data_IF_651641911045
#
_entry.id   IF_651641911045
#
_cell.length_a   1.000
_cell.length_b   1.000
_cell.length_c   1.000
_cell.angle_alpha   90.00
_cell.angle_beta   90.00
_cell.angle_gamma   90.00
#
_symmetry.space_group_name_H-M   'P 1'
#
loop_
_entity.id
_entity.type
_entity.pdbx_description
1 polymer ?
#
# COMPACT_ATOMS: atom_id res chain seq x y z
N UNK A 1 6.24 6.16 37.45
CA UNK A 1 6.21 5.45 35.77
C UNK A 1 5.30 6.81 35.30
N UNK A 2 6.17 7.22 34.58
CA UNK A 2 5.56 7.84 33.34
C UNK A 2 4.73 7.61 32.05
N UNK A 3 3.19 8.66 31.86
CA UNK A 3 2.16 8.09 31.56
C UNK A 3 2.51 7.28 29.72
N UNK A 4 2.54 6.93 29.09
CA UNK A 4 2.83 6.21 27.89
C UNK A 4 2.34 7.43 26.65
N UNK A 5 3.91 7.79 26.19
CA UNK A 5 3.62 8.69 25.06
C UNK A 5 2.02 8.52 24.44
N UNK A 6 1.71 8.87 23.59
CA UNK A 6 0.57 8.89 22.99
C UNK A 6 1.03 7.66 21.67
N UNK A 7 2.08 8.28 20.67
CA UNK A 7 2.47 7.17 19.92
C UNK A 7 2.64 5.58 20.43
N UNK A 8 2.71 5.38 21.65
CA UNK A 8 3.32 4.06 22.19
C UNK A 8 1.55 3.40 22.24
N UNK A 9 1.20 3.92 23.03
CA UNK A 9 -0.62 3.27 22.68
C UNK A 9 -1.07 3.01 21.40
N UNK A 10 -0.80 4.13 20.06
CA UNK A 10 -1.06 3.73 18.96
C UNK A 10 -0.55 3.08 18.47
N UNK A 11 0.30 2.43 18.54
CA UNK A 11 1.22 1.01 17.92
C UNK A 11 1.17 0.06 18.67
N UNK A 12 0.75 -0.12 19.84
CA UNK A 12 0.26 -1.01 20.79
C UNK A 12 -1.25 -1.51 19.82
N UNK A 13 -2.04 -0.67 19.36
CA UNK A 13 -3.06 -1.13 18.95
C UNK A 13 -3.07 -1.95 17.82
N UNK A 14 -2.14 -0.71 16.41
CA UNK A 14 -1.79 -1.22 15.38
C UNK A 14 -0.98 -3.18 15.58
N UNK A 15 -0.11 -3.38 16.38
CA UNK A 15 0.47 -4.20 16.65
C UNK A 15 -0.40 -5.72 16.84
N UNK A 16 -1.55 -5.47 17.82
CA UNK A 16 -2.37 -6.18 18.53
C UNK A 16 -3.84 -6.35 17.87
N UNK A 17 -3.56 -5.82 16.84
CA UNK A 17 -4.45 -5.86 15.32
C UNK A 17 -3.86 -6.75 13.98
N UNK A 18 -2.56 -6.67 14.40
CA UNK A 18 -1.99 -7.42 13.16
C UNK A 18 -2.25 -8.60 13.36
N UNK A 19 -1.26 -8.75 14.88
CA UNK A 19 -1.88 -10.05 15.41
C UNK A 19 -3.22 -10.92 15.41
N UNK A 20 -4.27 -10.01 15.82
CA UNK A 20 -5.49 -10.45 15.34
C UNK A 20 -5.69 -11.35 14.25
N UNK A 21 -5.53 -10.27 13.21
CA UNK A 21 -5.74 -10.42 11.64
C UNK A 21 -4.55 -11.67 10.75
N UNK A 22 -3.43 -11.60 11.37
CA UNK A 22 -2.86 -13.40 11.26
C UNK A 22 -3.49 -14.37 11.72
N UNK A 23 -4.51 -14.14 12.59
CA UNK A 23 -5.18 -15.41 13.21
C UNK A 23 -6.75 -15.99 12.65
N UNK A 24 -7.54 -14.46 12.00
CA UNK A 24 -8.36 -14.65 11.99
C UNK A 24 -8.74 -13.88 10.68
N UNK A 25 -10.01 -13.68 9.78
CA UNK A 25 -10.55 -12.40 9.30
C UNK A 25 -10.95 -11.26 9.91
N UNK A 26 -10.92 -9.85 9.42
CA UNK A 26 -11.50 -8.78 9.65
C UNK A 26 -12.88 -8.94 10.51
N UNK A 27 -13.47 -9.25 9.84
CA UNK A 27 -15.13 -9.62 9.94
C UNK A 27 -15.50 -10.19 11.42
N UNK A 28 -14.35 -10.94 11.99
CA UNK A 28 -14.93 -11.78 13.31
C UNK A 28 -13.92 -10.78 14.23
N UNK A 29 -12.94 -9.76 13.94
CA UNK A 29 -12.61 -9.11 14.79
C UNK A 29 -13.48 -7.56 15.62
N UNK A 30 -13.50 -7.73 16.50
CA UNK A 30 -13.96 -6.53 17.32
C UNK A 30 -13.10 -5.75 17.86
N UNK A 31 -14.03 -4.63 18.02
CA UNK A 31 -13.00 -2.92 18.55
C UNK A 31 -12.58 -3.49 20.17
N UNK A 32 -13.18 -4.90 21.08
CA UNK A 32 -13.15 -5.17 22.13
C UNK A 32 -11.99 -6.41 22.04
N UNK A 33 -12.10 -6.81 21.09
CA UNK A 33 -11.16 -7.99 21.25
C UNK A 33 -9.80 -7.20 21.09
N UNK A 34 -9.53 -5.87 19.78
CA UNK A 34 -8.25 -5.17 19.73
C UNK A 34 -7.85 -4.51 21.34
N UNK A 35 -8.62 -4.16 21.40
CA UNK A 35 -8.50 -3.56 23.19
C UNK A 35 -7.89 -4.08 24.40
N UNK A 36 -8.64 -5.82 24.37
CA UNK A 36 -8.08 -6.78 25.08
C UNK A 36 -7.02 -7.14 25.22
N UNK A 37 -6.24 -7.17 23.65
CA UNK A 37 -4.72 -8.34 22.90
C UNK A 37 -4.05 -6.75 23.00
N UNK A 38 -4.25 -5.60 22.60
CA UNK A 38 -3.26 -4.20 23.15
C UNK A 38 -3.41 -4.17 24.85
N UNK A 39 -3.86 -4.69 25.66
CA UNK A 39 -3.90 -4.57 26.91
C UNK A 39 -4.33 -3.07 27.64
N UNK A 40 -5.26 -2.29 27.16
CA UNK A 40 -5.80 -1.49 27.54
C UNK A 40 -7.37 -1.20 27.57
N UNK A 41 -7.52 -0.41 28.09
CA UNK A 41 -9.39 -0.16 28.51
C UNK A 41 -9.87 0.25 26.92
N UNK A 42 -11.36 -0.33 26.79
CA UNK A 42 -12.41 -0.01 25.88
C UNK A 42 -12.44 1.33 25.59
N UNK A 43 -12.32 2.37 26.33
CA UNK A 43 -12.44 4.00 26.06
C UNK A 43 -11.01 4.52 25.77
N UNK A 44 -10.11 3.59 26.36
CA UNK A 44 -8.41 4.06 26.08
C UNK A 44 -8.65 3.63 23.99
N UNK A 45 -8.94 2.99 23.91
CA UNK A 45 -9.18 2.41 22.21
C UNK A 45 -9.97 3.64 21.72
N UNK A 46 -11.63 4.05 22.09
CA UNK A 46 -12.17 4.41 21.76
C UNK A 46 -11.77 6.04 21.58
N UNK A 47 -10.72 6.21 22.02
CA UNK A 47 -10.20 7.68 22.18
C UNK A 47 -9.23 7.64 20.92
N UNK A 48 -8.67 6.72 20.41
CA UNK A 48 -7.85 6.66 18.89
C UNK A 48 -8.68 5.97 17.59
N UNK A 49 -9.42 5.57 18.18
CA UNK A 49 -10.03 4.91 16.75
C UNK A 49 -10.89 4.53 17.07
N UNK A 50 -12.59 5.17 16.62
CA UNK A 50 -13.80 5.06 16.16
C UNK A 50 -14.27 3.75 15.87
N UNK A 51 -13.41 3.38 14.74
CA UNK A 51 -13.59 2.16 13.62
C UNK A 51 -12.62 0.87 13.49
N UNK A 52 -12.72 0.02 13.26
CA UNK A 52 -11.72 -1.03 12.71
C UNK A 52 -11.25 -0.54 11.37
N UNK A 53 -11.79 -0.53 10.40
CA UNK A 53 -11.40 0.30 9.69
C UNK A 53 -10.66 1.91 9.91
N UNK A 54 -10.65 2.38 10.56
CA UNK A 54 -9.56 3.75 11.02
C UNK A 54 -8.58 3.22 11.31
N UNK A 55 -8.11 1.94 12.20
CA UNK A 55 -6.76 1.24 12.73
C UNK A 55 -5.89 0.75 10.79
N UNK A 56 -7.38 -0.04 10.57
CA UNK A 56 -7.04 -0.45 9.29
C UNK A 56 -5.77 0.79 8.15
N UNK A 57 -6.84 1.16 8.30
CA UNK A 57 -5.94 2.68 7.76
C UNK A 57 -5.04 2.93 7.76
N UNK A 58 -4.35 2.89 9.16
CA UNK A 58 -3.58 3.69 9.86
C UNK A 58 -2.28 2.31 9.55
N UNK A 59 -2.73 1.08 9.60
CA UNK A 59 -1.55 -0.27 9.05
C UNK A 59 -1.12 0.17 7.77
N UNK A 60 -2.07 0.58 7.26
CA UNK A 60 -1.88 0.83 5.15
C UNK A 60 -0.88 1.87 5.14
N UNK A 61 -0.99 2.80 6.02
CA UNK A 61 -0.43 4.41 5.58
C UNK A 61 0.65 3.63 6.07
N UNK A 62 0.98 3.47 7.21
CA UNK A 62 2.15 2.85 7.97
C UNK A 62 2.89 2.11 6.71
N UNK A 63 2.26 0.95 5.98
CA UNK A 63 2.93 0.23 4.79
C UNK A 63 3.11 1.04 3.91
N UNK A 64 2.75 1.55 3.11
CA UNK A 64 2.30 3.00 1.82
C UNK A 64 3.31 3.54 2.41
N UNK A 65 3.73 4.41 3.03
CA UNK A 65 4.58 5.00 3.76
C UNK A 65 6.29 4.55 3.49
N UNK A 66 6.45 3.41 4.29
CA UNK A 66 7.16 2.20 4.34
C UNK A 66 7.82 2.62 2.87
N UNK A 67 6.97 2.09 1.71
CA UNK A 67 7.15 1.46 0.28
C UNK A 67 7.30 2.84 -0.05
N UNK A 68 7.04 3.97 -0.02
CA UNK A 68 7.05 5.34 -0.44
C UNK A 68 8.92 5.65 -0.11
N UNK A 69 9.01 5.52 1.17
CA UNK A 69 10.43 5.91 1.50
C UNK A 69 11.13 4.67 0.87
N UNK A 70 11.09 3.72 0.89
CA UNK A 70 11.79 2.53 -0.23
C UNK A 70 11.93 2.97 -1.44
N UNK A 71 10.78 3.30 -2.52
CA UNK A 71 11.21 3.96 -3.54
C UNK A 71 11.84 4.81 -3.68
N UNK A 72 12.25 6.03 -2.89
CA UNK A 72 12.96 6.95 -2.62
C UNK A 72 14.67 6.21 -2.54
N UNK A 73 14.92 5.90 -1.42
CA UNK A 73 15.96 5.32 -1.45
C UNK A 73 16.79 4.27 -2.27
N UNK A 74 15.87 3.78 -2.70
CA UNK A 74 16.04 2.50 -4.09
C UNK A 74 16.64 3.45 -5.52
N UNK A 75 15.48 4.49 -5.62
CA UNK A 75 15.98 5.54 -7.17
C UNK A 75 17.60 6.14 -6.66
N UNK A 76 17.47 6.35 -5.44
CA UNK A 76 18.60 7.57 -5.17
C UNK A 76 20.02 6.94 -5.05
N UNK A 77 19.97 5.12 -5.08
CA UNK A 77 21.16 4.56 -4.84
C UNK A 77 22.05 4.45 -6.17
N UNK A 78 22.99 4.84 -5.80
CA UNK A 78 24.30 4.53 -7.31
C UNK A 78 24.62 3.59 -7.71
N UNK A 79 24.54 2.77 -6.84
CA UNK A 79 25.07 1.45 -7.06
C UNK A 79 23.81 -0.18 -7.68
N UNK A 80 22.40 0.88 -8.07
CA UNK A 80 21.29 -0.12 -7.86
C UNK A 80 21.39 0.27 -9.72
N UNK A 81 20.87 -0.66 -10.42
CA UNK A 81 20.84 -0.21 -11.52
C UNK A 81 19.16 0.07 -11.34
N UNK A 82 18.76 1.45 -11.58
CA UNK A 82 17.24 2.12 -11.57
C UNK A 82 16.51 2.81 -13.10
N UNK A 83 17.02 1.61 -14.03
CA UNK A 83 16.75 2.13 -15.33
C UNK A 83 15.39 2.08 -15.63
N UNK A 84 14.45 2.51 -16.62
CA UNK A 84 12.99 2.78 -16.86
C UNK A 84 12.33 1.02 -16.54
N UNK A 85 13.13 0.06 -17.14
CA UNK A 85 11.99 -1.08 -17.07
C UNK A 85 12.27 -1.55 -15.60
N UNK A 86 13.59 -0.97 -14.41
CA UNK A 86 13.55 -1.77 -13.32
C UNK A 86 12.70 -0.82 -12.87
N UNK A 87 12.23 0.43 -12.57
CA UNK A 87 11.62 1.24 -12.04
C UNK A 87 10.12 0.95 -12.26
N UNK A 88 9.86 0.46 -13.27
CA UNK A 88 8.33 -0.16 -13.90
C UNK A 88 8.29 -1.42 -12.75
N UNK A 89 9.22 -2.39 -12.68
CA UNK A 89 9.22 -3.71 -12.23
C UNK A 89 9.37 -3.47 -10.60
N UNK A 90 9.94 -2.68 -10.45
CA UNK A 90 9.87 -2.03 -8.57
C UNK A 90 8.32 -1.44 -8.00
N UNK A 91 8.24 -0.77 -8.96
CA UNK A 91 6.60 -0.12 -8.42
C UNK A 91 6.03 -1.27 -8.57
N UNK A 92 5.26 -2.41 -9.77
CA UNK A 92 4.61 -3.40 -9.37
C UNK A 92 5.03 -4.16 -8.49
N UNK A 93 6.32 -4.56 -8.56
CA UNK A 93 5.98 -5.89 -7.23
C UNK A 93 5.42 -5.03 -6.28
N UNK A 94 6.26 -3.90 -5.64
CA UNK A 94 6.12 -3.33 -4.45
C UNK A 94 3.97 -3.19 -4.37
N UNK A 95 3.34 -2.52 -5.43
CA UNK A 95 1.98 -2.62 -5.32
C UNK A 95 1.63 -4.07 -5.10
N UNK A 96 1.96 -5.19 -5.71
CA UNK A 96 1.20 -6.46 -5.76
C UNK A 96 1.52 -6.94 -4.93
N UNK A 97 2.74 -6.84 -3.31
CA UNK A 97 3.06 -6.97 -2.03
C UNK A 97 2.22 -6.52 -1.13
N UNK A 98 1.43 -5.80 -1.65
CA UNK A 98 0.30 -4.69 -0.58
C UNK A 98 -0.19 -5.70 0.27
N UNK A 99 -0.75 -5.15 1.93
CA UNK A 99 -1.75 -6.49 2.53
C UNK A 99 -3.27 -6.56 1.95
N UNK A 100 -3.64 -7.62 2.42
CA UNK A 100 -5.22 -7.57 1.59
C UNK A 100 -6.02 -6.87 2.78
N UNK A 101 -5.59 -5.81 3.45
CA UNK A 101 -6.67 -4.98 4.06
C UNK A 101 -6.62 -3.99 3.00
N UNK A 102 -5.99 -3.56 2.40
CA UNK A 102 -6.29 -2.42 1.69
C UNK A 102 -7.42 -2.73 0.90
N UNK A 103 -7.89 -3.94 0.40
CA UNK A 103 -9.39 -3.74 -0.09
C UNK A 103 -10.63 -3.78 1.10
N UNK A 104 -10.33 -3.88 2.46
CA UNK A 104 -11.65 -3.66 2.99
C UNK A 104 -11.62 -2.34 2.98
N UNK A 105 -10.62 -1.63 3.08
CA UNK A 105 -10.73 0.22 3.10
C UNK A 105 -11.12 0.50 1.58
N UNK A 106 -10.91 0.21 0.45
CA UNK A 106 -11.31 0.34 -0.44
C UNK A 106 -13.05 -0.04 -0.63
N UNK A 107 -13.38 -1.14 -0.37
CA UNK A 107 -15.19 -1.57 0.22
C UNK A 107 -15.52 -0.45 0.99
N UNK A 108 -15.21 0.09 1.66
CA UNK A 108 -15.78 1.01 2.91
C UNK A 108 -15.96 2.21 2.01
N UNK A 109 -15.20 2.95 1.49
CA UNK A 109 -14.68 4.05 1.07
C UNK A 109 -15.59 4.19 -0.01
N UNK A 110 -15.82 3.12 -1.11
CA UNK A 110 -17.06 3.14 -2.31
C UNK A 110 -17.97 2.64 -1.46
N UNK A 111 -18.78 2.00 -0.39
CA UNK A 111 -20.13 2.17 0.30
C UNK A 111 -20.04 3.37 1.55
N UNK A 112 -19.55 4.39 0.99
CA UNK A 112 -20.27 5.88 1.86
C UNK A 112 -19.18 6.12 2.96
N UNK A 113 -17.83 5.64 3.23
CA UNK A 113 -16.97 6.66 4.39
C UNK A 113 -16.07 7.27 3.52
N UNK A 114 -16.60 8.24 3.26
CA UNK A 114 -15.92 9.77 2.50
C UNK A 114 -15.29 9.80 3.44
N UNK A 115 -15.16 9.34 4.51
CA UNK A 115 -13.20 9.85 5.38
C UNK A 115 -12.13 8.96 4.56
N UNK A 116 -12.76 7.74 4.44
CA UNK A 116 -11.23 6.56 4.15
C UNK A 116 -11.48 6.86 2.82
N UNK A 117 -12.61 7.69 2.34
CA UNK A 117 -12.49 7.24 0.27
C UNK A 117 -11.46 8.64 0.29
N UNK A 118 -11.67 10.00 1.06
CA UNK A 118 -10.85 10.87 0.40
C UNK A 118 -9.32 10.84 0.97
N UNK A 119 -8.56 9.85 2.19
CA UNK A 119 -7.55 9.82 2.50
C UNK A 119 -7.10 8.71 1.52
N UNK A 120 -7.60 7.81 0.62
CA UNK A 120 -7.56 6.77 -0.35
C UNK A 120 -6.74 7.99 -1.38
N UNK A 121 -7.78 8.50 -2.29
CA UNK A 121 -7.46 9.77 -3.00
C UNK A 121 -6.43 10.56 -2.90
N UNK A 122 -6.27 10.90 -1.82
CA UNK A 122 -5.23 11.68 -1.59
C UNK A 122 -3.52 10.59 -1.27
N UNK A 123 -3.68 9.28 -0.70
CA UNK A 123 -2.43 8.13 -0.73
C UNK A 123 -2.18 8.17 -2.58
N UNK A 124 -3.38 7.78 -3.40
CA UNK A 124 -3.24 7.50 -5.11
C UNK A 124 -2.76 8.97 -5.59
N UNK A 125 -2.90 9.74 -5.18
CA UNK A 125 -2.35 11.30 -6.07
C UNK A 125 -0.85 11.15 -5.79
N UNK A 126 -0.04 11.28 -3.93
CA UNK A 126 0.69 11.31 -4.08
C UNK A 126 1.67 10.23 -4.68
N UNK A 127 1.30 9.08 -4.54
CA UNK A 127 2.06 7.89 -5.39
C UNK A 127 2.36 8.16 -6.71
N UNK A 128 1.08 8.57 -7.66
CA UNK A 128 1.72 8.79 -8.93
C UNK A 128 1.95 10.32 -9.33
N UNK A 129 2.47 11.29 -8.40
CA UNK A 129 3.47 12.52 -8.13
C UNK A 129 4.53 11.60 -8.21
N UNK A 130 4.85 11.03 -7.33
CA UNK A 130 6.25 10.13 -6.78
C UNK A 130 6.95 9.25 -8.33
N UNK A 131 5.57 8.33 -8.77
CA UNK A 131 6.18 8.00 -9.95
C UNK A 131 6.30 8.45 -11.30
N UNK A 132 5.42 9.70 -11.46
CA UNK A 132 5.43 10.44 -12.45
C UNK A 132 7.04 11.23 -12.19
N UNK A 133 7.80 11.97 -11.27
CA UNK A 133 8.93 12.08 -10.92
C UNK A 133 9.95 11.41 -11.68
N UNK A 134 10.21 10.27 -10.91
CA UNK A 134 10.90 9.57 -10.94
C UNK A 134 10.98 8.35 -12.81
N UNK A 135 9.70 8.60 -13.19
CA UNK A 135 9.85 8.50 -14.40
C UNK A 135 10.01 9.46 -15.98
N UNK A 136 10.12 10.73 -15.15
CA UNK A 136 10.41 12.03 -15.72
C UNK A 136 12.23 12.18 -15.72
N UNK A 137 12.72 11.64 -14.84
CA UNK A 137 13.98 12.00 -14.79
C UNK A 137 14.26 10.40 -15.47
N UNK A 138 13.64 10.01 -15.97
CA UNK A 138 14.54 8.86 -17.14
C UNK A 138 14.26 8.69 -18.14
N UNK A 139 13.25 9.19 -18.93
CA UNK A 139 12.57 9.26 -20.08
C UNK A 139 12.35 10.56 -20.34
N UNK A 140 12.46 11.62 -21.60
CA UNK A 140 11.15 12.25 -21.99
C UNK A 140 10.20 11.91 -23.32
N UNK A 141 10.64 10.72 -23.50
CA UNK A 141 9.44 9.82 -24.67
C UNK A 141 8.27 9.60 -24.20
N UNK A 142 8.61 9.57 -22.67
CA UNK A 142 6.46 9.18 -22.36
C UNK A 142 6.13 10.15 -22.01
N UNK A 143 4.71 10.56 -21.79
CA UNK A 143 3.96 11.30 -20.81
C UNK A 143 4.17 10.63 -19.25
N UNK A 144 4.85 11.06 -18.34
CA UNK A 144 5.32 10.71 -17.44
C UNK A 144 3.69 10.85 -16.37
N UNK A 145 3.00 11.23 -16.54
CA UNK A 145 1.49 11.63 -15.32
C UNK A 145 0.20 10.27 -16.05
N UNK A 146 0.63 10.11 -17.56
CA UNK A 146 -0.37 8.92 -18.07
C UNK A 146 0.08 7.20 -17.57
N UNK A 147 1.65 7.40 -17.94
CA UNK A 147 2.04 6.31 -17.39
C UNK A 147 2.11 5.88 -16.32
N UNK A 148 2.18 6.98 -15.24
CA UNK A 148 2.74 6.71 -13.67
C UNK A 148 0.66 5.84 -13.65
N UNK A 149 -0.39 6.79 -13.83
CA UNK A 149 -1.70 6.55 -13.69
C UNK A 149 -1.79 4.51 -14.10
N UNK A 150 -1.19 4.56 -15.64
CA UNK A 150 -1.52 3.06 -15.93
C UNK A 150 -0.36 2.22 -15.23
N UNK A 151 0.52 2.63 -14.46
CA UNK A 151 1.37 1.47 -13.90
C UNK A 151 0.46 1.20 -12.73
N UNK A 152 -0.38 1.90 -11.54
CA UNK A 152 -0.61 2.28 -10.77
C UNK A 152 -2.58 0.71 -10.85
N UNK A 153 -3.42 1.68 -11.95
CA UNK A 153 -4.03 1.12 -12.52
C UNK A 153 -3.68 -0.51 -13.10
N UNK A 154 -2.56 -1.02 -13.76
CA UNK A 154 -2.20 -2.20 -13.86
C UNK A 154 -1.88 -3.38 -12.93
N UNK A 155 -1.06 -2.62 -11.62
CA UNK A 155 -0.80 -3.40 -10.57
C UNK A 155 -1.71 -3.62 -9.65
N UNK A 156 -2.92 -2.35 -9.77
CA UNK A 156 -4.09 -2.70 -8.44
C UNK A 156 -4.71 -4.08 -9.65
N UNK A 157 -5.04 -3.79 -10.72
CA UNK A 157 -5.69 -5.26 -11.20
C UNK A 157 -5.16 -6.85 -11.05
N UNK A 158 -3.28 -6.44 -11.20
CA UNK A 158 -2.84 -7.53 -11.15
C UNK A 158 -2.98 -8.04 -9.68
N UNK A 159 -2.64 -7.57 -8.79
CA UNK A 159 -2.82 -7.36 -7.11
C UNK A 159 -4.56 -7.92 -6.90
N UNK A 160 -5.68 -7.66 -7.61
CA UNK A 160 -6.88 -8.54 -7.19
C UNK A 160 -7.26 -10.02 -8.02
N UNK A 161 -6.36 -10.18 -9.23
CA UNK A 161 -6.05 -11.35 -9.56
C UNK A 161 -5.00 -12.01 -8.44
N UNK A 162 -4.22 -11.86 -8.16
CA UNK A 162 -3.45 -12.40 -7.45
C UNK A 162 -4.03 -13.10 -5.90
N UNK A 163 -4.95 -11.87 -5.61
CA UNK A 163 -5.82 -12.06 -4.17
C UNK A 163 -6.98 -13.11 -4.45
N UNK A 164 -7.33 -13.27 -6.05
CA UNK A 164 -8.27 -14.05 -5.99
C UNK A 164 -7.71 -15.76 -6.41
N UNK A 165 -6.11 -15.64 -6.61
CA UNK A 165 -5.71 -16.94 -6.50
C UNK A 165 -6.29 -17.33 -7.90
N UNK A 166 -6.31 -16.67 -9.35
CA UNK A 166 -6.87 -16.97 -10.27
C UNK A 166 -5.43 -17.96 -10.84
N UNK A 167 -5.57 -19.19 -11.51
CA UNK A 167 -5.05 -19.89 -11.74
C UNK A 167 -4.53 -19.83 -13.46
N UNK A 168 -5.17 -18.90 -14.25
CA UNK A 168 -5.34 -18.41 -15.18
C UNK A 168 -3.59 -17.43 -15.51
N UNK A 169 -3.34 -16.49 -14.70
CA UNK A 169 -2.70 -15.39 -14.38
C UNK A 169 -1.20 -15.72 -14.07
N UNK A 170 -0.31 -15.78 -14.41
CA UNK A 170 1.03 -15.85 -13.82
C UNK A 170 1.78 -14.51 -13.17
N UNK A 171 1.42 -14.18 -12.60
CA UNK A 171 1.76 -13.11 -11.93
C UNK A 171 3.21 -12.53 -12.50
N UNK A 172 3.83 -13.28 -11.51
CA UNK A 172 5.42 -12.71 -11.72
C UNK A 172 5.95 -12.92 -13.36
N UNK A 173 5.25 -13.90 -14.01
CA UNK A 173 5.77 -14.04 -15.68
C UNK A 173 5.13 -12.87 -16.01
N UNK A 174 4.02 -12.13 -15.89
CA UNK A 174 3.51 -10.71 -16.27
C UNK A 174 4.22 -9.68 -16.10
N UNK A 175 5.00 -9.40 -14.76
CA UNK A 175 5.60 -8.64 -14.20
C UNK A 175 6.81 -8.20 -15.18
N UNK A 176 7.64 -10.02 -14.87
CA UNK A 176 8.91 -10.13 -16.30
C UNK A 176 8.57 -9.19 -17.44
N UNK A 177 7.46 -10.07 -17.82
CA UNK A 177 6.80 -9.42 -19.66
C UNK A 177 7.15 -8.20 -19.80
N UNK A 178 6.41 -7.39 -18.69
CA UNK A 178 6.41 -5.86 -18.65
C UNK A 178 7.26 -5.41 -18.43
N UNK A 179 8.25 -5.24 -17.83
CA UNK A 179 10.02 -5.08 -17.76
C UNK A 179 10.28 -5.05 -18.89
N UNK A 180 10.73 -6.36 -19.43
CA UNK A 180 11.47 -7.01 -20.68
C UNK A 180 10.68 -5.87 -22.11
N UNK A 181 9.16 -5.79 -21.62
CA UNK A 181 8.38 -5.06 -22.82
C UNK A 181 9.31 -3.42 -22.87
N UNK A 182 9.21 -2.90 -21.53
CA UNK A 182 9.56 -1.20 -21.10
C UNK A 182 10.76 -1.56 -21.96
N UNK A 183 12.01 -2.49 -21.43
CA UNK A 183 13.05 -2.09 -21.83
C UNK A 183 13.50 -1.86 -23.17
N UNK A 184 12.75 -3.09 -24.47
CA UNK A 184 12.76 -2.60 -25.45
C UNK A 184 11.98 -1.37 -26.12
N UNK A 185 11.05 -1.11 -25.57
CA UNK A 185 10.37 0.50 -26.12
C UNK A 185 11.10 1.65 -25.49
N UNK A 186 12.27 1.40 -24.86
CA UNK A 186 12.86 2.73 -24.22
C UNK A 186 14.12 2.99 -24.76
N UNK A 187 14.42 1.79 -26.02
CA UNK A 187 15.88 1.72 -26.77
C UNK A 187 15.23 2.42 -28.04
N UNK A 188 14.54 2.78 -28.30
CA UNK A 188 13.94 2.74 -29.43
C UNK A 188 13.92 4.91 -29.78
#
# INVERSE_FOLDING_TARGET
MAAPRNDDLKQKIIKATERLLDKKPLSDISLAEISKEAGISKGTLYYYYKTKNDILFDITDIYLTTQWNDLIVWTENPEKDTSLHRLVKYVIERNISTPPMRFHLLCDAITGNEEIRQKLIDRYTDFEKLIAEKLGERTSSLPAGYFSWLILFVSDGMLIQKLLGNPDVDIDAFVEATAQYVKTISKT
#
